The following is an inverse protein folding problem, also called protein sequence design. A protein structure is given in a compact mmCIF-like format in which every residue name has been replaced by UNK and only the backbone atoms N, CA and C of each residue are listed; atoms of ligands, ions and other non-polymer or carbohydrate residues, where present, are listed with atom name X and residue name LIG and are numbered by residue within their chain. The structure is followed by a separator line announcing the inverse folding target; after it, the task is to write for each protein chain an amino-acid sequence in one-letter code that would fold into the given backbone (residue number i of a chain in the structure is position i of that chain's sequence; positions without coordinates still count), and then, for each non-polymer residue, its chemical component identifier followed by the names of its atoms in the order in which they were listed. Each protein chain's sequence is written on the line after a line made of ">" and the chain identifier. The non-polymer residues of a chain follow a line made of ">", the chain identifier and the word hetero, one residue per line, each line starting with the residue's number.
data_IF_040393136028
#
_entry.id   IF_040393136028
#
_cell.length_a   1.000
_cell.length_b   1.000
_cell.length_c   1.000
_cell.angle_alpha   90.00
_cell.angle_beta   90.00
_cell.angle_gamma   90.00
#
_symmetry.space_group_name_H-M   'P 1'
#
loop_
_entity.id
_entity.type
_entity.pdbx_description
1 polymer ?
#
# COMPACT_ATOMS: atom_id res chain seq x y z
N UNK A 1 10.52 11.92 14.10
CA UNK A 1 11.54 11.66 12.81
C UNK A 1 11.92 10.57 12.93
N UNK A 2 12.31 9.62 12.25
CA UNK A 2 13.17 7.91 12.06
C UNK A 2 14.40 8.23 11.84
N UNK A 3 15.27 9.22 12.62
CA UNK A 3 16.71 10.05 12.27
C UNK A 3 17.03 8.80 13.57
N UNK A 4 18.62 8.67 13.06
CA UNK A 4 18.87 7.48 13.56
C UNK A 4 20.50 8.05 13.76
N UNK A 5 21.59 7.74 15.02
CA UNK A 5 22.56 8.04 15.18
C UNK A 5 23.36 6.82 15.28
N UNK A 6 24.52 6.77 13.87
CA UNK A 6 25.14 5.38 14.05
C UNK A 6 26.48 5.78 14.24
N UNK A 7 27.79 4.80 14.70
CA UNK A 7 29.12 5.08 14.36
C UNK A 7 29.73 5.92 13.32
N UNK A 8 28.67 5.93 12.05
CA UNK A 8 29.15 6.30 11.17
C UNK A 8 28.56 8.02 10.22
N UNK A 9 27.56 8.26 11.01
CA UNK A 9 26.34 9.17 11.17
C UNK A 9 25.21 9.27 11.29
N UNK A 10 24.27 10.96 10.46
CA UNK A 10 23.10 10.20 11.14
C UNK A 10 22.29 9.82 9.64
N UNK A 11 21.48 9.08 10.19
CA UNK A 11 20.77 8.32 8.71
C UNK A 11 19.19 8.54 9.27
N UNK A 12 18.47 9.38 8.11
CA UNK A 12 16.98 9.23 7.67
C UNK A 12 16.56 8.37 7.47
N UNK A 13 16.19 6.98 7.78
CA UNK A 13 15.54 6.21 7.25
C UNK A 13 14.29 6.12 6.37
N UNK A 14 13.61 7.50 6.62
CA UNK A 14 12.32 7.83 5.76
C UNK A 14 13.40 8.43 3.94
N UNK A 15 14.28 9.15 4.31
CA UNK A 15 14.85 9.84 3.14
C UNK A 15 15.23 8.40 2.02
N UNK A 16 16.01 7.60 3.33
CA UNK A 16 16.45 6.32 2.56
C UNK A 16 15.74 5.64 1.82
N UNK A 17 14.35 5.46 2.67
CA UNK A 17 13.28 4.27 1.57
C UNK A 17 12.59 4.78 0.37
N UNK A 18 12.73 6.24 0.44
CA UNK A 18 12.18 7.48 -0.84
C UNK A 18 13.21 7.22 -1.75
N UNK A 19 14.69 7.27 -1.50
CA UNK A 19 15.65 6.71 -2.63
C UNK A 19 15.72 5.34 -3.25
N UNK A 20 15.57 4.58 -1.93
CA UNK A 20 15.12 3.40 -2.46
C UNK A 20 14.12 2.88 -3.82
N UNK A 21 12.79 3.11 -3.12
CA UNK A 21 12.19 3.31 -3.92
C UNK A 21 12.15 3.98 -5.48
N UNK A 22 12.88 4.98 -5.63
CA UNK A 22 13.30 5.80 -6.51
C UNK A 22 14.41 4.85 -7.80
N UNK A 23 15.28 4.38 -6.97
CA UNK A 23 16.13 3.80 -7.59
C UNK A 23 16.05 2.40 -8.24
N UNK A 24 15.04 1.75 -7.51
CA UNK A 24 14.82 0.76 -8.01
C UNK A 24 13.20 0.67 -8.77
N UNK A 25 12.57 1.60 -9.47
CA UNK A 25 11.63 2.09 -9.77
C UNK A 25 11.76 1.34 -11.49
N UNK A 26 10.68 0.72 -11.33
CA UNK A 26 10.72 -0.19 -12.43
C UNK A 26 9.67 0.72 -13.54
N UNK A 27 9.94 0.19 -15.13
CA UNK A 27 9.72 1.31 -16.25
C UNK A 27 8.44 1.59 -16.50
N UNK A 28 7.14 0.61 -16.00
CA UNK A 28 6.04 0.53 -15.55
C UNK A 28 5.35 1.21 -14.65
N UNK A 29 6.04 1.16 -13.63
CA UNK A 29 5.79 1.43 -12.03
C UNK A 29 5.68 0.31 -11.54
N UNK A 30 5.10 0.26 -10.20
CA UNK A 30 4.53 -0.54 -9.08
C UNK A 30 3.48 -0.83 -9.33
N UNK A 31 2.68 -1.92 -8.88
CA UNK A 31 1.93 -2.46 -8.50
C UNK A 31 2.12 -2.75 -6.96
N UNK A 32 1.13 -1.64 -6.46
CA UNK A 32 0.73 -1.60 -4.98
C UNK A 32 -0.59 -2.35 -4.21
N UNK A 33 -0.06 -3.69 -3.71
CA UNK A 33 -1.28 -4.10 -3.17
C UNK A 33 -1.46 -3.33 -1.78
N UNK A 34 -3.02 -2.67 -1.57
CA UNK A 34 -3.06 -1.76 -0.52
C UNK A 34 -4.31 -2.66 0.00
N UNK A 35 -3.96 -3.20 1.50
CA UNK A 35 -4.65 -3.96 1.98
C UNK A 35 -5.88 -2.71 2.93
N UNK A 36 -5.07 -1.77 3.25
CA UNK A 36 -5.72 -0.50 4.40
C UNK A 36 -5.27 -1.05 5.89
N UNK A 37 -4.03 -2.00 6.00
CA UNK A 37 -2.99 -2.24 7.08
C UNK A 37 -1.91 -1.47 7.27
N UNK A 38 -1.47 -1.38 8.77
CA UNK A 38 -0.71 0.13 8.65
C UNK A 38 0.47 -0.34 7.80
N UNK A 39 1.07 -1.48 7.43
CA UNK A 39 2.61 -1.76 6.58
C UNK A 39 1.94 -1.20 5.22
N UNK A 40 0.80 -1.73 4.88
CA UNK A 40 0.33 -1.27 3.31
C UNK A 40 -0.08 0.50 3.33
N UNK A 41 -0.38 1.04 4.70
CA UNK A 41 -0.40 2.65 4.71
C UNK A 41 0.47 2.91 4.57
N UNK A 42 1.96 2.57 5.28
CA UNK A 42 3.11 3.12 5.49
C UNK A 42 3.78 3.11 3.78
N UNK A 43 3.28 2.15 3.04
CA UNK A 43 4.10 1.49 1.74
C UNK A 43 3.22 2.66 0.98
N UNK A 44 2.16 3.35 1.11
CA UNK A 44 1.37 3.59 0.21
C UNK A 44 1.61 5.78 0.39
N UNK A 45 1.78 5.50 1.20
CA UNK A 45 2.41 6.92 1.92
C UNK A 45 3.75 7.45 1.29
N UNK A 46 4.58 6.30 1.21
CA UNK A 46 5.63 6.47 0.76
C UNK A 46 6.12 6.87 -0.58
N UNK A 47 5.17 5.91 -1.13
CA UNK A 47 5.33 5.74 -3.15
C UNK A 47 4.80 6.99 -3.16
N UNK A 48 3.46 7.82 -2.82
CA UNK A 48 3.39 8.81 -2.94
C UNK A 48 3.99 10.20 -2.98
N UNK A 49 5.02 9.56 -1.43
CA UNK A 49 6.02 11.11 -1.49
C UNK A 49 7.33 10.92 -2.28
N UNK A 50 7.19 9.18 -2.72
CA UNK A 50 8.71 9.17 -3.60
C UNK A 50 8.41 9.77 -4.94
N UNK A 51 7.46 9.85 -5.05
CA UNK A 51 6.81 10.54 -6.71
C UNK A 51 7.13 9.73 -7.90
N UNK A 52 7.45 8.17 -7.59
CA UNK A 52 7.49 7.28 -8.56
C UNK A 52 6.11 6.64 -8.83
N UNK A 53 6.46 6.06 -10.37
CA UNK A 53 4.95 5.62 -10.70
C UNK A 53 4.44 4.61 -10.20
N UNK A 54 3.15 4.69 -9.73
CA UNK A 54 2.78 3.31 -9.22
C UNK A 54 0.99 3.53 -9.98
N UNK A 55 0.25 2.38 -9.73
CA UNK A 55 -0.94 2.44 -9.23
C UNK A 55 -1.58 1.74 -7.97
N UNK A 56 -2.47 1.62 -7.11
CA UNK A 56 -2.68 1.03 -5.84
C UNK A 56 -3.61 0.66 -5.97
N UNK A 57 -3.88 -1.17 -5.77
CA UNK A 57 -5.13 -2.23 -5.73
C UNK A 57 -5.70 -2.17 -4.44
N UNK A 58 -7.22 -2.76 -3.77
CA UNK A 58 -7.36 -2.86 -2.58
C UNK A 58 -8.08 -4.21 -3.51
N UNK A 59 -7.56 -5.69 -3.19
CA UNK A 59 -8.47 -6.45 -3.98
C UNK A 59 -9.26 -6.97 -2.41
N UNK A 60 -10.93 -6.39 -2.73
CA UNK A 60 -11.91 -6.64 -1.61
C UNK A 60 -12.32 -7.45 -1.16
N UNK A 61 -11.45 -8.84 -0.14
CA UNK A 61 -12.37 -10.05 0.15
C UNK A 61 -13.74 -10.42 0.02
N UNK A 62 -14.39 -8.98 0.48
CA UNK A 62 -16.05 -9.41 1.11
C UNK A 62 -16.29 -10.19 2.48
N UNK A 63 -15.24 -9.77 2.76
CA UNK A 63 -15.09 -10.80 4.48
C UNK A 63 -14.85 -9.28 5.83
N UNK A 64 -13.71 -8.36 4.84
CA UNK A 64 -12.99 -7.00 5.58
C UNK A 64 -13.97 -6.69 6.35
N UNK A 65 -13.93 -5.85 7.58
CA UNK A 65 -14.38 -5.53 8.19
C UNK A 65 -14.92 -4.02 7.96
N UNK A 66 -16.30 -3.46 7.79
CA UNK A 66 -16.88 -2.18 6.94
C UNK A 66 -16.02 -1.10 7.48
N UNK A 67 -15.72 -0.94 9.07
CA UNK A 67 -14.49 0.71 9.05
C UNK A 67 -13.30 0.20 8.48
N UNK A 68 -13.07 -1.16 7.86
CA UNK A 68 -11.49 -1.30 7.12
C UNK A 68 -11.97 -0.55 5.65
N UNK A 69 -12.93 -1.14 5.05
CA UNK A 69 -13.37 -0.69 3.77
C UNK A 69 -13.73 0.94 3.49
N UNK A 70 -14.39 1.09 4.76
CA UNK A 70 -14.82 2.88 4.48
C UNK A 70 -13.57 3.52 4.71
N UNK A 71 -12.29 3.38 5.01
CA UNK A 71 -10.98 3.79 5.35
C UNK A 71 -10.26 3.59 3.90
N UNK A 72 -10.45 2.84 3.70
CA UNK A 72 -9.98 2.72 2.50
C UNK A 72 -10.40 3.13 0.78
N UNK A 73 -11.84 3.03 1.25
CA UNK A 73 -12.20 4.23 0.28
C UNK A 73 -12.23 5.30 0.08
N UNK A 74 -11.94 6.09 1.41
CA UNK A 74 -11.44 7.46 1.50
C UNK A 74 -9.93 7.92 0.64
N UNK A 75 -9.16 6.35 0.55
CA UNK A 75 -8.08 6.96 -0.19
C UNK A 75 -8.73 6.82 -1.71
N UNK A 76 -8.76 7.87 -2.37
CA UNK A 76 -9.41 7.76 -3.94
C UNK A 76 -8.52 7.53 -4.88
N UNK A 77 -7.29 7.51 -4.77
CA UNK A 77 -6.19 7.03 -5.99
C UNK A 77 -5.93 5.39 -5.93
N UNK A 78 -6.87 4.66 -5.38
CA UNK A 78 -6.85 3.28 -4.79
C UNK A 78 -8.20 2.85 -5.86
N UNK A 79 -7.60 2.07 -6.65
CA UNK A 79 -8.26 0.81 -7.45
C UNK A 79 -9.06 -0.17 -6.47
N UNK A 80 -10.06 -0.26 -6.25
CA UNK A 80 -10.89 -1.40 -5.93
C UNK A 80 -11.55 -2.61 -6.68
N UNK A 81 -10.34 -3.85 -6.58
CA UNK A 81 -10.68 -5.02 -7.16
C UNK A 81 -12.02 -5.83 -6.61
N UNK A 82 -13.22 -5.74 -7.27
CA UNK A 82 -14.25 -6.61 -6.59
C UNK A 82 -13.68 -8.00 -7.38
N UNK A 83 -14.19 -9.49 -6.15
CA UNK A 83 -14.22 -10.52 -7.12
C UNK A 83 -15.27 -10.43 -7.68
N UNK A 84 -15.29 -11.41 -8.55
CA UNK A 84 -16.85 -12.27 -9.02
C UNK A 84 -17.50 -12.62 -8.24
N UNK A 85 -17.26 -13.77 -7.42
CA UNK A 85 -18.20 -14.38 -6.06
C UNK A 85 -17.81 -13.48 -5.42
N UNK A 86 -18.36 -13.10 -3.95
CA UNK A 86 -18.14 -12.77 -2.34
C UNK A 86 -17.79 -14.16 -1.73
N UNK A 87 -17.63 -14.15 -0.74
CA UNK A 87 -16.67 -15.06 0.09
C UNK A 87 -17.52 -15.91 0.71
N UNK A 88 -18.66 -15.39 0.65
CA UNK A 88 -20.04 -16.07 1.29
C UNK A 88 -20.84 -16.89 0.64
N UNK A 89 -20.49 -16.50 -0.94
CA UNK A 89 -21.01 -17.38 -2.20
C UNK A 89 -20.09 -18.60 -1.89
N UNK A 90 -18.53 -18.48 -2.03
CA UNK A 90 -18.13 -19.25 -1.98
C UNK A 90 -18.19 -20.46 -0.89
N UNK A 91 -18.28 -20.05 0.30
CA UNK A 91 -18.90 -20.70 1.65
C UNK A 91 -19.73 -21.88 1.45
N UNK A 92 -20.71 -21.19 0.76
CA UNK A 92 -22.41 -22.55 0.57
C UNK A 92 -21.77 -23.13 -1.23
N UNK A 93 -20.83 -23.49 -1.84
CA UNK A 93 -20.37 -24.05 -3.08
C UNK A 93 -20.10 -25.08 -2.45
N UNK A 94 -19.47 -25.13 -1.03
CA UNK A 94 -18.85 -26.10 -0.80
C UNK A 94 -19.72 -27.40 0.13
#
# INVERSE_FOLDING_TARGET
>A
MLVENTLFGVRDKVQDALEMLREFEPEDGYYLAYSGGKDSTVLLDLARRSGVKFDAHYNLTTVDPPELVYFIREQKDVIIESPEKTMWELIVEK
#
